data_IF_338900149172
#
_entry.id   IF_338900149172
#
_cell.length_a   1.000
_cell.length_b   1.000
_cell.length_c   1.000
_cell.angle_alpha   90.00
_cell.angle_beta   90.00
_cell.angle_gamma   90.00
#
_symmetry.space_group_name_H-M   'P 1'
#
loop_
_entity.id
_entity.type
_entity.pdbx_description
1 polymer ?
#
# COMPACT_ATOMS: atom_id res chain seq x y z
N UNK A 1 49.55 -20.44 17.95
CA UNK A 1 50.45 -21.29 17.95
C UNK A 1 51.08 -22.31 17.06
N UNK A 2 52.05 -22.59 16.33
CA UNK A 2 52.57 -22.96 14.97
C UNK A 2 51.83 -24.32 14.17
N UNK A 3 51.50 -24.03 13.25
CA UNK A 3 51.15 -25.17 12.59
C UNK A 3 51.24 -25.07 11.07
N UNK A 4 52.39 -25.87 10.77
CA UNK A 4 52.44 -25.75 9.18
C UNK A 4 51.68 -26.72 8.35
N UNK A 5 50.91 -26.85 7.31
CA UNK A 5 50.22 -27.55 6.63
C UNK A 5 50.88 -27.50 5.39
N UNK A 6 51.68 -28.59 4.76
CA UNK A 6 51.87 -29.17 3.35
C UNK A 6 51.36 -28.45 2.00
N UNK A 7 51.58 -28.01 1.59
CA UNK A 7 51.03 -27.80 -0.10
C UNK A 7 51.47 -29.10 -0.92
N UNK A 8 50.78 -29.68 -1.17
CA UNK A 8 50.28 -30.91 -2.31
C UNK A 8 49.78 -30.97 -3.74
N UNK A 9 50.67 -30.57 -4.64
CA UNK A 9 50.41 -30.57 -5.78
C UNK A 9 48.78 -31.11 -6.39
N UNK A 10 48.21 -31.47 -6.10
CA UNK A 10 46.95 -31.87 -7.12
C UNK A 10 46.25 -31.27 -8.24
N UNK A 11 46.01 -32.06 -9.35
CA UNK A 11 45.54 -31.08 -10.43
C UNK A 11 44.07 -30.87 -9.99
N UNK A 12 43.42 -29.56 -10.16
CA UNK A 12 42.08 -29.04 -10.07
C UNK A 12 40.98 -29.30 -11.06
N UNK A 13 39.77 -29.91 -10.82
CA UNK A 13 38.86 -30.22 -11.59
C UNK A 13 38.06 -29.16 -12.03
N UNK A 14 37.63 -28.39 -13.21
CA UNK A 14 37.14 -27.12 -13.63
C UNK A 14 36.13 -27.41 -12.73
N UNK A 15 35.44 -28.26 -11.98
CA UNK A 15 33.60 -28.14 -12.09
C UNK A 15 33.49 -28.52 -10.33
N UNK A 16 34.91 -28.04 -9.11
CA UNK A 16 34.59 -28.17 -7.99
C UNK A 16 34.02 -27.09 -7.63
N UNK A 17 32.75 -27.02 -6.95
CA UNK A 17 32.47 -25.96 -6.02
C UNK A 17 33.02 -25.80 -4.35
N UNK A 18 33.84 -24.62 -3.90
CA UNK A 18 34.14 -24.64 -2.58
C UNK A 18 32.99 -23.88 -2.11
N UNK A 19 32.68 -24.48 -0.73
CA UNK A 19 32.00 -23.83 0.01
C UNK A 19 32.76 -23.51 1.02
N UNK A 20 32.85 -22.26 1.20
CA UNK A 20 33.30 -21.65 2.37
C UNK A 20 32.29 -21.39 3.16
N UNK A 21 31.69 -21.99 4.74
CA UNK A 21 31.09 -21.84 5.88
C UNK A 21 31.91 -20.97 6.72
N UNK A 22 32.06 -19.93 7.27
CA UNK A 22 32.19 -19.32 8.51
C UNK A 22 31.21 -19.22 9.20
N UNK A 23 31.72 -19.68 10.38
CA UNK A 23 30.91 -19.66 12.43
C UNK A 23 30.34 -18.09 12.16
N UNK A 24 29.63 -17.40 12.49
CA UNK A 24 29.51 -16.42 12.85
C UNK A 24 29.47 -16.35 14.35
N UNK A 25 30.21 -15.52 15.34
CA UNK A 25 30.01 -15.06 16.68
C UNK A 25 29.41 -13.42 16.90
N UNK A 26 28.46 -13.57 17.19
CA UNK A 26 27.54 -12.40 17.68
C UNK A 26 28.29 -10.98 17.60
N UNK A 27 28.57 -9.64 16.94
CA UNK A 27 28.01 -8.32 17.24
C UNK A 27 27.80 -7.79 16.09
N UNK A 28 26.84 -6.62 16.37
CA UNK A 28 25.85 -6.18 15.22
C UNK A 28 26.87 -5.13 14.28
N UNK A 29 27.08 -5.69 13.13
CA UNK A 29 27.22 -4.50 11.55
C UNK A 29 26.79 -4.84 10.57
N UNK A 30 25.96 -4.17 10.28
CA UNK A 30 25.39 -4.58 8.91
C UNK A 30 25.99 -4.99 7.71
N UNK A 31 26.36 -6.42 7.09
CA UNK A 31 27.43 -6.38 6.04
C UNK A 31 26.45 -6.96 4.88
N UNK A 32 26.01 -5.84 4.37
CA UNK A 32 25.44 -5.85 2.75
C UNK A 32 26.50 -7.10 2.04
N UNK A 33 25.86 -8.81 1.78
CA UNK A 33 26.87 -9.87 0.95
C UNK A 33 26.41 -9.19 -0.49
N UNK A 34 27.72 -8.62 -1.15
CA UNK A 34 27.27 -8.22 -2.48
C UNK A 34 27.50 -9.80 -3.49
N UNK A 35 26.54 -10.15 -4.56
CA UNK A 35 26.92 -11.53 -4.88
C UNK A 35 27.29 -10.95 -6.39
N UNK A 36 28.45 -10.98 -6.86
CA UNK A 36 28.93 -10.89 -8.21
C UNK A 36 29.18 -12.17 -9.00
N UNK A 37 28.35 -12.42 -10.11
CA UNK A 37 28.31 -13.55 -10.91
C UNK A 37 29.92 -12.81 -11.55
N UNK A 38 30.67 -13.21 -11.90
CA UNK A 38 31.38 -13.71 -13.08
C UNK A 38 31.78 -14.01 -14.43
N UNK A 39 31.30 -14.00 -15.63
CA UNK A 39 31.19 -14.89 -16.49
C UNK A 39 32.34 -13.91 -17.07
N UNK A 40 33.70 -14.42 -17.05
CA UNK A 40 34.76 -14.36 -18.06
C UNK A 40 34.94 -14.06 -19.66
N UNK A 41 34.27 -13.35 -20.32
CA UNK A 41 34.83 -13.07 -21.55
C UNK A 41 35.76 -11.88 -22.09
N UNK A 42 36.75 -12.25 -22.50
CA UNK A 42 37.31 -10.82 -22.66
C UNK A 42 36.89 -10.07 -23.62
N UNK A 43 36.43 -9.08 -23.17
CA UNK A 43 37.37 -7.03 -23.76
C UNK A 43 36.49 -6.34 -23.09
N UNK A 44 37.31 -5.72 -22.27
CA UNK A 44 36.27 -4.09 -21.29
C UNK A 44 35.16 -5.05 -20.93
N UNK A 45 35.31 -4.98 -19.33
CA UNK A 45 34.70 -5.05 -18.12
C UNK A 45 34.25 -3.00 -18.02
N UNK A 46 33.98 -2.60 -18.60
CA UNK A 46 33.22 -1.71 -17.78
C UNK A 46 32.41 -1.59 -16.54
N UNK A 47 32.95 -1.72 -15.28
CA UNK A 47 32.59 -1.82 -14.06
C UNK A 47 31.30 -0.53 -13.78
N UNK A 48 30.25 -0.41 -14.33
CA UNK A 48 29.32 0.66 -13.92
C UNK A 48 29.29 -0.15 -12.03
N UNK A 49 29.43 0.81 -11.03
CA UNK A 49 28.90 0.09 -9.91
C UNK A 49 27.28 0.43 -9.72
N UNK A 50 26.93 -0.19 -9.55
CA UNK A 50 25.49 -0.80 -9.38
C UNK A 50 25.38 -0.40 -7.69
N UNK A 51 25.81 1.00 -7.37
CA UNK A 51 25.23 1.87 -6.14
C UNK A 51 24.05 1.11 -5.59
N UNK A 52 23.55 0.13 -4.95
CA UNK A 52 22.02 -0.17 -4.41
C UNK A 52 22.13 0.79 -3.93
N UNK A 53 21.25 1.91 -4.23
CA UNK A 53 20.64 3.01 -4.06
C UNK A 53 19.78 2.37 -2.93
N UNK A 54 19.74 2.26 -1.64
CA UNK A 54 18.29 2.62 -0.93
C UNK A 54 17.30 3.09 -0.90
N UNK A 55 16.48 3.14 -1.52
CA UNK A 55 15.32 4.32 -1.63
C UNK A 55 15.32 4.66 -0.07
N UNK A 56 15.43 6.09 0.17
CA UNK A 56 14.68 6.53 1.33
C UNK A 56 13.34 6.91 1.51
N UNK A 57 12.43 6.09 1.32
CA UNK A 57 11.12 6.62 1.32
C UNK A 57 10.42 7.77 2.17
N UNK A 58 10.15 8.85 2.09
CA UNK A 58 9.55 10.35 2.46
C UNK A 58 8.35 9.29 3.33
N UNK A 59 7.61 8.73 2.87
CA UNK A 59 6.66 8.26 3.82
C UNK A 59 6.16 6.46 3.31
N UNK A 60 6.38 5.81 4.92
CA UNK A 60 6.45 4.39 5.12
C UNK A 60 7.87 3.86 4.41
N UNK A 61 7.95 2.30 3.97
CA UNK A 61 9.18 1.99 4.09
C UNK A 61 9.25 0.99 2.43
N UNK A 62 10.36 1.05 2.24
CA UNK A 62 10.46 0.52 0.81
C UNK A 62 10.75 -0.92 0.79
N UNK A 63 9.45 -1.39 -0.03
CA UNK A 63 9.11 -2.45 -0.62
C UNK A 63 10.02 -3.27 -1.75
N UNK A 64 10.95 -2.62 -2.12
CA UNK A 64 11.79 -3.19 -3.12
C UNK A 64 11.37 -2.09 -4.28
N UNK A 65 12.46 -2.36 -5.99
CA UNK A 65 11.71 -1.97 -7.10
C UNK A 65 11.69 -0.44 -7.55
N UNK A 66 11.92 0.05 -6.01
CA UNK A 66 11.41 1.60 -6.47
C UNK A 66 10.24 2.67 -5.71
N UNK A 67 9.88 1.62 -4.75
CA UNK A 67 8.09 1.57 -4.34
C UNK A 67 8.44 1.80 -2.83
N UNK A 68 7.73 2.78 -2.43
CA UNK A 68 7.19 2.46 -1.18
C UNK A 68 5.87 2.04 -0.30
N UNK A 69 5.93 1.95 0.20
CA UNK A 69 4.41 1.44 0.81
C UNK A 69 4.13 2.13 2.40
N UNK A 70 3.38 2.58 3.01
CA UNK A 70 3.13 2.99 4.24
C UNK A 70 1.27 3.32 4.38
N UNK A 71 1.07 2.82 5.66
CA UNK A 71 0.09 2.95 6.45
C UNK A 71 -0.96 4.03 7.44
N UNK A 72 -1.57 3.99 7.41
CA UNK A 72 -2.00 5.49 8.58
C UNK A 72 -3.63 4.89 9.00
N UNK A 73 -3.41 4.46 10.01
CA UNK A 73 -4.51 3.88 10.79
C UNK A 73 -4.52 4.74 11.83
N UNK A 74 -4.46 5.99 12.11
CA UNK A 74 -5.08 7.10 12.88
C UNK A 74 -4.88 8.10 12.58
N UNK A 75 -5.35 9.53 12.96
CA UNK A 75 -5.43 10.87 12.68
C UNK A 75 -6.33 11.62 11.95
N UNK A 76 -6.04 12.76 11.23
CA UNK A 76 -6.66 13.25 10.69
C UNK A 76 -5.90 14.40 9.73
N UNK A 77 -5.12 14.39 9.22
CA UNK A 77 -3.97 14.82 7.92
C UNK A 77 -2.80 14.36 7.73
N UNK A 78 -2.69 14.24 6.46
CA UNK A 78 -1.28 13.70 6.03
C UNK A 78 -0.38 14.27 5.77
N UNK A 79 1.04 14.97 6.21
CA UNK A 79 1.78 16.14 5.08
C UNK A 79 2.19 14.65 3.92
N UNK A 80 1.70 15.41 2.90
CA UNK A 80 2.23 14.65 1.49
C UNK A 80 3.89 14.71 1.64
N UNK A 81 4.22 13.76 1.17
CA UNK A 81 6.39 13.34 1.38
C UNK A 81 6.59 14.79 0.06
N UNK A 82 8.03 14.77 -0.09
CA UNK A 82 8.07 15.50 -1.04
C UNK A 82 8.76 14.45 -2.47
N UNK A 83 8.93 13.20 -2.24
CA UNK A 83 9.00 12.42 -2.94
C UNK A 83 7.83 12.00 -3.81
N UNK A 84 7.04 12.42 -3.28
CA UNK A 84 5.60 12.03 -3.73
C UNK A 84 4.90 11.81 -5.34
N UNK A 85 4.90 10.93 -6.30
CA UNK A 85 4.61 10.75 -7.30
C UNK A 85 3.14 10.63 -8.14
N UNK A 86 2.64 11.88 -8.41
CA UNK A 86 1.35 12.15 -8.69
C UNK A 86 0.76 10.85 -9.41
N UNK A 87 2.07 10.33 -10.36
CA UNK A 87 1.82 10.06 -11.82
C UNK A 87 2.01 8.54 -11.30
N UNK A 88 2.63 8.20 -10.07
CA UNK A 88 2.60 6.24 -10.09
C UNK A 88 2.53 6.23 -8.36
N UNK A 89 1.13 6.28 -8.16
CA UNK A 89 0.70 5.58 -6.76
C UNK A 89 -0.55 4.92 -6.80
N UNK A 90 -1.18 4.39 -5.38
CA UNK A 90 -2.12 4.18 -5.67
C UNK A 90 -2.44 4.70 -3.77
N UNK A 91 -3.51 5.30 -3.56
CA UNK A 91 -4.47 5.31 -2.40
C UNK A 91 -5.79 4.25 -2.48
N UNK A 92 -5.36 3.18 -0.96
CA UNK A 92 -6.53 2.41 -0.57
C UNK A 92 -7.07 2.50 0.56
N UNK A 93 -8.34 2.11 0.94
CA UNK A 93 -8.91 2.39 2.09
C UNK A 93 -9.68 1.17 2.11
N UNK A 94 -9.88 1.03 3.42
CA UNK A 94 -11.05 0.31 4.31
C UNK A 94 -11.55 1.23 5.05
N UNK A 95 -13.02 1.05 5.53
CA UNK A 95 -13.81 1.34 5.97
C UNK A 95 -13.79 1.01 7.65
N UNK A 96 -14.41 1.19 8.64
CA UNK A 96 -14.71 0.92 10.38
C UNK A 96 -15.65 -0.34 10.37
N UNK A 97 -15.56 -1.13 10.64
CA UNK A 97 -16.47 -2.22 11.15
C UNK A 97 -17.59 -1.53 11.70
N UNK A 98 -18.59 -2.29 11.74
CA UNK A 98 -19.54 -2.39 12.60
C UNK A 98 -19.45 -3.15 14.25
N UNK A 99 -19.96 -2.66 14.90
CA UNK A 99 -20.08 -3.46 16.16
C UNK A 99 -21.13 -4.54 15.94
N UNK A 100 -21.10 -5.50 16.89
CA UNK A 100 -22.48 -6.48 17.27
C UNK A 100 -23.62 -6.06 17.95
N UNK A 101 -24.58 -6.94 18.43
CA UNK A 101 -25.94 -6.14 19.03
C UNK A 101 -25.25 -6.93 20.43
N UNK A 102 -26.07 -6.14 21.97
CA UNK A 102 -26.42 -7.20 22.56
C UNK A 102 -27.51 -8.24 22.47
N UNK A 103 -27.77 -8.98 23.69
CA UNK A 103 -28.80 -9.98 23.52
C UNK A 103 -30.02 -9.46 23.96
N UNK A 104 -31.39 -9.60 23.64
CA UNK A 104 -32.30 -9.35 24.18
C UNK A 104 -32.73 -9.65 25.50
N UNK A 105 -32.78 -8.53 26.21
CA UNK A 105 -33.51 -8.51 27.87
C UNK A 105 -34.45 -9.21 27.82
N UNK A 106 -35.40 -9.01 27.10
CA UNK A 106 -37.06 -9.05 27.28
C UNK A 106 -37.71 -10.81 26.92
N UNK A 107 -36.69 -11.49 26.00
CA UNK A 107 -37.04 -12.74 25.69
C UNK A 107 -35.76 -13.78 25.68
N UNK A 108 -34.69 -13.22 25.51
CA UNK A 108 -33.53 -13.94 26.02
C UNK A 108 -32.88 -14.21 24.53
N UNK A 109 -33.19 -13.74 23.66
CA UNK A 109 -32.74 -13.69 21.96
C UNK A 109 -31.35 -13.37 22.24
N UNK A 110 -30.33 -13.81 21.26
CA UNK A 110 -29.43 -13.99 20.49
C UNK A 110 -28.89 -12.54 19.84
N UNK A 111 -27.59 -11.97 20.35
CA UNK A 111 -27.36 -10.83 19.39
C UNK A 111 -27.20 -10.97 17.97
N UNK A 112 -27.51 -9.78 16.85
CA UNK A 112 -27.21 -9.94 15.68
C UNK A 112 -25.27 -9.30 15.20
N UNK A 113 -25.13 -9.82 14.26
CA UNK A 113 -23.48 -9.45 13.85
C UNK A 113 -23.87 -8.09 12.96
N UNK A 114 -22.33 -7.37 13.16
CA UNK A 114 -22.07 -5.91 12.86
C UNK A 114 -21.46 -6.06 11.16
N UNK A 115 -22.10 -5.52 10.40
CA UNK A 115 -21.10 -5.32 9.07
C UNK A 115 -19.76 -5.29 9.40
N UNK A 116 -19.20 -5.64 7.73
CA UNK A 116 -17.86 -4.78 7.51
C UNK A 116 -17.56 -3.90 7.05
N UNK A 117 -16.55 -3.13 6.76
CA UNK A 117 -15.99 -1.88 6.28
C UNK A 117 -16.25 -2.43 4.64
N UNK A 118 -15.89 -1.00 3.87
CA UNK A 118 -16.04 -1.53 2.35
C UNK A 118 -14.94 -1.11 1.73
N UNK A 119 -14.56 -1.29 1.22
CA UNK A 119 -12.56 -0.94 0.14
C UNK A 119 -13.04 -0.12 -0.92
N UNK A 120 -12.06 0.60 -1.04
CA UNK A 120 -11.89 1.49 -1.89
C UNK A 120 -10.46 2.15 -2.48
N UNK A 121 -10.19 1.57 -3.61
CA UNK A 121 -8.52 2.13 -4.03
C UNK A 121 -8.63 3.18 -5.87
N UNK A 122 -7.89 4.13 -5.41
CA UNK A 122 -7.88 4.53 -6.68
C UNK A 122 -5.72 4.74 -7.44
N UNK A 123 -5.73 5.33 -8.79
CA UNK A 123 -4.60 5.62 -8.79
C UNK A 123 -4.33 6.65 -9.12
N UNK A 124 -3.26 7.11 -9.10
CA UNK A 124 -2.35 8.02 -9.95
C UNK A 124 -3.18 9.80 -9.26
N UNK A 125 -3.23 9.50 -7.63
CA UNK A 125 -3.96 10.61 -6.77
C UNK A 125 -2.75 11.79 -7.03
N UNK A 126 -3.57 12.95 -7.47
CA UNK A 126 -2.42 14.09 -7.10
C UNK A 126 -2.94 14.94 -6.12
N UNK A 127 -2.01 15.30 -5.18
CA UNK A 127 -1.79 16.11 -4.05
C UNK A 127 -0.68 16.38 -3.67
N UNK A 128 -0.31 17.88 -2.89
CA UNK A 128 0.71 18.41 -2.58
C UNK A 128 0.27 18.68 -0.95
N UNK A 129 1.43 19.33 0.05
CA UNK A 129 1.50 20.31 0.71
C UNK A 129 0.48 19.31 1.80
N UNK A 130 -0.34 19.62 2.64
CA UNK A 130 -1.26 18.80 3.24
C UNK A 130 -2.83 18.86 3.74
N UNK A 131 -2.86 17.14 3.58
CA UNK A 131 -4.46 16.99 2.93
C UNK A 131 -4.90 16.54 4.63
N UNK A 132 -6.28 16.48 4.73
CA UNK A 132 -7.09 16.31 5.48
C UNK A 132 -7.66 14.69 4.90
N UNK A 133 -7.66 13.81 5.89
CA UNK A 133 -7.64 12.39 6.21
C UNK A 133 -8.91 12.12 6.85
N UNK A 134 -9.75 10.51 6.77
CA UNK A 134 -10.02 10.68 8.06
C UNK A 134 -9.82 8.57 8.19
N UNK A 135 -9.55 8.11 9.67
CA UNK A 135 -9.30 6.96 9.51
C UNK A 135 -10.76 6.13 10.41
N UNK A 136 -11.71 5.37 9.95
CA UNK A 136 -13.02 5.30 10.18
C UNK A 136 -12.79 4.37 11.70
N UNK A 137 -13.50 4.72 12.78
CA UNK A 137 -12.99 3.90 13.75
C UNK A 137 -13.85 3.19 13.64
N UNK A 138 -13.87 1.67 14.43
CA UNK A 138 -14.46 0.74 14.66
C UNK A 138 -15.97 0.58 15.69
N UNK A 139 -17.38 0.66 15.33
CA UNK A 139 -18.25 0.14 15.82
C UNK A 139 -18.32 -0.12 17.14
N UNK A 140 -18.60 0.17 18.19
CA UNK A 140 -18.54 -0.48 19.56
C UNK A 140 -19.79 -1.42 19.53
N UNK A 141 -19.27 -2.70 20.24
CA UNK A 141 -20.68 -4.11 20.58
C UNK A 141 -21.30 -3.18 21.63
N UNK A 142 -22.88 -3.62 21.06
CA UNK A 142 -23.82 -2.75 22.28
C UNK A 142 -23.92 -4.12 23.24
N UNK A 143 -24.41 -3.20 24.46
CA UNK A 143 -24.34 -3.89 25.64
C UNK A 143 -26.05 -4.51 25.41
N UNK A 144 -26.84 -5.41 26.50
CA UNK A 144 -27.57 -6.21 26.92
C UNK A 144 -28.92 -5.45 26.41
N UNK A 145 -29.84 -5.32 25.43
CA UNK A 145 -30.08 -4.77 24.56
C UNK A 145 -30.10 -3.32 24.18
N UNK A 146 -29.25 -3.14 23.42
CA UNK A 146 -28.61 -2.52 22.93
C UNK A 146 -27.93 -2.65 21.60
N UNK A 147 -28.42 -2.33 20.12
CA UNK A 147 -27.77 -2.60 18.92
C UNK A 147 -26.23 -1.83 19.24
N UNK A 148 -25.55 -2.90 18.60
CA UNK A 148 -23.78 -2.16 17.73
C UNK A 148 -24.15 -0.32 17.33
N UNK A 149 -23.09 -0.33 17.74
CA UNK A 149 -22.59 1.09 16.94
C UNK A 149 -21.79 0.84 15.41
N UNK A 150 -22.60 1.72 14.52
CA UNK A 150 -21.76 1.65 13.15
C UNK A 150 -20.13 1.75 13.05
N UNK A 151 -19.30 1.81 12.20
CA UNK A 151 -18.02 1.90 11.84
C UNK A 151 -18.09 3.30 11.33
N UNK A 152 -16.77 3.79 11.54
CA UNK A 152 -16.76 5.21 10.92
C UNK A 152 -16.31 4.84 9.32
N UNK A 153 -16.91 5.73 8.19
CA UNK A 153 -15.87 6.09 7.40
C UNK A 153 -14.38 5.87 6.80
N UNK A 154 -13.73 5.70 6.25
CA UNK A 154 -12.19 5.46 6.24
C UNK A 154 -11.93 6.83 4.57
N UNK A 155 -11.51 7.60 4.25
CA UNK A 155 -10.82 8.29 3.10
C UNK A 155 -10.04 9.37 3.13
N UNK A 156 -9.14 9.51 2.10
CA UNK A 156 -7.95 10.20 1.76
C UNK A 156 -8.37 11.83 1.00
N UNK A 157 -8.14 12.95 1.24
CA UNK A 157 -7.52 13.64 0.65
C UNK A 157 -9.59 14.59 0.76
N UNK A 158 -9.59 14.83 1.56
CA UNK A 158 -11.38 15.81 1.09
C UNK A 158 -11.49 16.16 2.44
N UNK A 159 -12.59 17.25 2.69
CA UNK A 159 -13.35 17.36 3.48
C UNK A 159 -14.45 16.62 4.69
N UNK A 160 -14.32 15.35 3.64
CA UNK A 160 -15.35 14.24 4.41
C UNK A 160 -15.52 13.20 2.95
N UNK A 161 -16.09 11.91 3.24
CA UNK A 161 -16.27 10.73 2.80
C UNK A 161 -16.88 11.16 0.57
N UNK A 162 -17.74 11.94 0.81
CA UNK A 162 -18.15 12.82 -0.38
C UNK A 162 -17.70 13.48 -1.50
N UNK A 163 -16.49 14.11 -1.16
CA UNK A 163 -15.11 14.86 -1.51
C UNK A 163 -14.01 14.58 -1.07
N UNK A 164 -14.05 13.16 -1.10
CA UNK A 164 -13.00 12.67 -1.01
C UNK A 164 -11.92 12.33 -2.43
N UNK A 165 -10.49 11.89 -2.35
CA UNK A 165 -10.56 11.78 -3.54
C UNK A 165 -10.31 10.20 -3.70
N UNK A 166 -10.17 9.26 -2.75
CA UNK A 166 -10.66 8.35 -2.44
C UNK A 166 -11.06 7.52 -1.12
N UNK A 167 -12.41 7.02 -0.70
CA UNK A 167 -12.74 6.39 0.46
C UNK A 167 -13.63 5.54 0.47
N UNK A 168 -13.75 4.77 1.91
CA UNK A 168 -14.73 3.71 1.99
C UNK A 168 -15.71 3.94 3.11
N UNK A 169 -16.56 3.41 2.91
CA UNK A 169 -18.40 3.30 3.74
C UNK A 169 -17.39 2.67 4.75
N UNK A 170 -17.71 3.03 6.47
CA UNK A 170 -18.02 2.00 7.09
C UNK A 170 -19.43 0.91 7.42
N UNK A 171 -18.85 0.02 8.17
CA UNK A 171 -20.22 -0.75 8.36
C UNK A 171 -21.46 -0.77 9.48
N UNK A 172 -22.59 -1.12 9.38
CA UNK A 172 -23.31 -0.75 9.86
C UNK A 172 -23.50 -1.49 11.45
N UNK A 173 -23.69 -1.17 12.21
CA UNK A 173 -23.95 -2.03 13.80
C UNK A 173 -24.90 -3.00 13.41
N UNK A 174 -25.01 -4.22 14.24
CA UNK A 174 -26.36 -5.11 14.56
C UNK A 174 -27.05 -4.51 15.12
N UNK A 175 -28.63 -4.42 14.68
CA UNK A 175 -29.91 -4.17 15.46
C UNK A 175 -30.73 -4.84 16.49
N UNK A 176 -30.79 -4.34 17.67
CA UNK A 176 -31.04 -5.32 18.49
C UNK A 176 -33.13 -5.23 18.21
N UNK A 177 -33.79 -6.44 18.16
CA UNK A 177 -35.15 -6.21 17.79
C UNK A 177 -35.86 -7.45 18.56
N UNK A 178 -37.56 -7.11 18.65
CA UNK A 178 -38.12 -7.95 19.47
C UNK A 178 -38.71 -9.28 18.82
N UNK A 179 -38.37 -9.57 17.45
CA UNK A 179 -38.58 -10.66 16.51
C UNK A 179 -37.66 -10.61 15.51
N UNK A 180 -36.24 -11.26 16.38
CA UNK A 180 -35.11 -11.77 15.17
C UNK A 180 -34.02 -10.28 14.93
N UNK A 181 -33.18 -9.55 15.68
CA UNK A 181 -32.29 -9.11 15.28
C UNK A 181 -31.77 -8.48 14.23
N UNK A 182 -31.51 -7.11 13.26
CA UNK A 182 -31.06 -7.39 11.51
C UNK A 182 -29.65 -7.49 12.07
N UNK A 183 -29.04 -8.03 11.15
CA UNK A 183 -27.65 -8.05 11.14
C UNK A 183 -27.36 -6.27 10.57
N UNK A 184 -25.75 -6.17 10.93
CA UNK A 184 -25.30 -4.66 10.14
C UNK A 184 -24.99 -4.75 9.14
N UNK A 185 -25.45 -3.94 8.25
CA UNK A 185 -25.49 -3.85 6.57
C UNK A 185 -24.00 -3.36 6.54
N UNK A 186 -23.20 -4.23 5.39
CA UNK A 186 -21.71 -3.92 5.09
C UNK A 186 -21.74 -2.37 4.42
N UNK A 187 -20.42 -1.84 4.26
CA UNK A 187 -20.29 -0.50 3.73
C UNK A 187 -20.02 -0.87 2.42
N UNK A 188 -21.28 -0.17 1.65
CA UNK A 188 -21.68 -0.06 0.62
C UNK A 188 -20.39 0.17 -0.41
N UNK A 189 -19.67 -0.25 -1.45
CA UNK A 189 -19.18 0.26 -2.57
C UNK A 189 -19.37 0.96 -3.22
N UNK A 190 -21.24 1.42 -3.71
CA UNK A 190 -21.88 1.97 -4.54
C UNK A 190 -21.45 3.21 -3.84
N UNK A 191 -21.45 3.87 -2.21
CA UNK A 191 -20.83 4.81 -1.63
C UNK A 191 -19.84 5.06 -1.75
N UNK A 192 -18.46 4.50 -1.63
CA UNK A 192 -17.18 4.12 -1.84
C UNK A 192 -16.75 5.47 -2.80
N UNK A 193 -16.09 6.35 -2.94
CA UNK A 193 -14.50 6.66 -4.16
C UNK A 193 -13.53 6.18 -3.73
N UNK A 194 -13.39 5.50 -5.72
CA UNK A 194 -12.08 4.95 -6.18
C UNK A 194 -12.75 4.42 -7.48
N UNK A 195 -11.56 3.97 -7.92
CA UNK A 195 -11.39 3.00 -9.46
C UNK A 195 -12.23 1.60 -9.49
N UNK A 196 -11.55 1.08 -8.07
CA UNK A 196 -11.96 0.00 -7.62
C UNK A 196 -11.88 -0.38 -6.43
N UNK A 197 -14.03 -0.96 -6.27
CA UNK A 197 -14.76 -0.59 -4.88
C UNK A 197 -15.38 -1.91 -4.52
N UNK A 198 -15.05 -2.65 -2.94
CA UNK A 198 -15.72 -3.72 -2.91
C UNK A 198 -16.30 -3.14 -1.73
N UNK A 199 -17.85 -4.30 -1.42
CA UNK A 199 -18.75 -4.06 -0.21
C UNK A 199 -18.18 -4.77 0.89
N UNK A 200 -18.01 -4.14 1.86
CA UNK A 200 -18.10 -5.28 3.35
C UNK A 200 -19.43 -5.94 3.55
N UNK A 201 -18.75 -7.13 3.97
CA UNK A 201 -20.06 -8.23 4.35
C UNK A 201 -21.42 -7.83 5.05
N UNK A 202 -22.07 -8.18 5.01
CA UNK A 202 -23.32 -8.14 5.88
C UNK A 202 -23.35 -8.85 7.04
N UNK A 203 -23.78 -8.28 7.98
CA UNK A 203 -23.89 -9.19 9.47
C UNK A 203 -24.94 -9.96 8.96
N UNK A 204 -25.22 -11.16 10.19
CA UNK A 204 -26.50 -12.11 9.93
C UNK A 204 -27.83 -11.27 10.90
N UNK A 205 -28.89 -11.94 10.69
CA UNK A 205 -30.20 -11.62 11.35
C UNK A 205 -30.22 -12.80 12.63
N UNK A 206 -30.81 -12.33 13.46
CA UNK A 206 -30.82 -13.75 14.13
C UNK A 206 -32.29 -14.29 14.05
N UNK A 207 -32.48 -15.63 14.18
CA UNK A 207 -33.20 -16.63 13.97
C UNK A 207 -34.64 -16.47 15.07
N UNK A 208 -35.67 -16.08 15.08
CA UNK A 208 -36.58 -16.20 16.24
C UNK A 208 -36.47 -17.48 17.55
N UNK A 209 -36.00 -17.12 18.52
CA UNK A 209 -36.14 -17.98 19.48
C UNK A 209 -34.91 -18.91 19.61
N UNK A 210 -33.87 -18.10 18.90
CA UNK A 210 -31.61 -18.43 18.82
C UNK A 210 -31.99 -17.49 20.22
N UNK A 211 -30.83 -18.66 20.72
CA UNK A 211 -30.44 -17.86 22.09
C UNK A 211 -29.07 -17.78 22.02
N UNK A 212 -28.29 -18.25 20.51
CA UNK A 212 -26.97 -17.76 20.38
C UNK A 212 -26.98 -17.03 19.26
N UNK A 213 -25.76 -15.77 19.65
CA UNK A 213 -25.37 -15.01 19.10
C UNK A 213 -25.07 -15.32 17.14
N UNK A 214 -25.52 -14.42 16.64
CA UNK A 214 -25.15 -14.61 14.71
C UNK A 214 -23.78 -14.13 14.29
N UNK A 215 -22.97 -14.36 14.03
CA UNK A 215 -21.35 -14.10 13.44
C UNK A 215 -21.51 -12.46 12.94
N UNK A 216 -20.18 -11.74 12.70
CA UNK A 216 -20.43 -10.75 12.15
C UNK A 216 -19.59 -10.90 10.50
N UNK A 217 -19.82 -10.01 10.03
CA UNK A 217 -19.46 -9.83 8.27
C UNK A 217 -17.76 -9.49 7.77
N UNK A 218 -17.06 -9.83 7.46
CA UNK A 218 -15.66 -9.56 7.00
C UNK A 218 -15.47 -8.09 6.28
N UNK A 219 -14.32 -7.82 6.38
CA UNK A 219 -14.14 -6.20 5.55
C UNK A 219 -14.10 -6.74 4.36
N UNK A 220 -14.76 -5.50 2.92
CA UNK A 220 -14.11 -5.47 1.68
C UNK A 220 -12.81 -5.35 2.34
N UNK A 221 -11.83 -5.96 0.67
CA UNK A 221 -10.28 -5.34 0.51
C UNK A 221 -9.43 -6.18 -0.86
N UNK A 222 -8.09 -6.45 -1.32
CA UNK A 222 -7.69 -5.85 -2.57
C UNK A 222 -8.73 -7.08 -3.39
N UNK A 223 -9.20 -8.45 -2.60
CA UNK A 223 -8.93 -9.82 -3.01
C UNK A 223 -10.66 -9.47 -2.76
N UNK A 224 -11.25 -8.63 -3.13
CA UNK A 224 -13.05 -9.04 -3.09
C UNK A 224 -13.73 -8.11 -2.05
N UNK A 225 -15.18 -8.67 -2.19
CA UNK A 225 -16.05 -8.22 -1.10
C UNK A 225 -15.80 -9.33 0.47
N UNK A 226 -16.03 -8.46 1.32
CA UNK A 226 -15.99 -9.04 2.89
C UNK A 226 -17.39 -9.94 2.90
N UNK A 227 -16.83 -11.41 3.30
CA UNK A 227 -17.93 -12.29 3.46
C UNK A 227 -18.88 -12.29 4.24
N UNK A 228 -20.03 -12.96 4.56
CA UNK A 228 -21.46 -12.81 5.20
C UNK A 228 -21.01 -13.84 6.58
N UNK A 229 -21.33 -13.02 7.60
CA UNK A 229 -21.50 -13.95 8.96
C UNK A 229 -22.42 -15.69 8.91
N UNK A 230 -22.15 -16.10 9.71
CA UNK A 230 -23.20 -17.20 9.79
C UNK A 230 -23.80 -17.01 11.16
N UNK A 231 -25.33 -17.30 10.49
CA UNK A 231 -26.37 -17.44 11.58
C UNK A 231 -26.09 -18.05 12.72
N UNK A 232 -27.15 -17.69 13.98
CA UNK A 232 -27.14 -18.63 15.23
C UNK A 232 -28.09 -19.62 15.36
N UNK A 233 -28.12 -20.39 15.75
CA UNK A 233 -29.30 -21.92 15.72
C UNK A 233 -30.09 -21.58 17.20
N UNK A 234 -31.40 -22.50 17.11
CA UNK A 234 -32.11 -22.51 18.54
C UNK A 234 -31.50 -22.87 19.55
N UNK A 235 -31.02 -23.97 19.31
CA UNK A 235 -30.27 -24.99 20.60
C UNK A 235 -29.21 -23.95 21.50
N UNK A 236 -28.96 -22.71 21.21
CA UNK A 236 -27.85 -21.89 21.81
C UNK A 236 -26.53 -21.67 21.20
N UNK A 237 -26.44 -22.11 19.67
CA UNK A 237 -25.09 -22.23 19.35
C UNK A 237 -24.95 -21.10 18.35
N UNK A 238 -23.65 -20.45 18.60
CA UNK A 238 -23.26 -19.06 17.67
C UNK A 238 -22.87 -19.74 16.28
N UNK A 239 -22.95 -18.42 15.33
CA UNK A 239 -22.81 -18.33 13.97
C UNK A 239 -21.25 -17.75 13.91
N UNK A 240 -20.50 -18.29 13.00
CA UNK A 240 -19.39 -18.21 12.24
C UNK A 240 -19.19 -16.91 12.09
N UNK A 241 -17.85 -16.26 11.84
CA UNK A 241 -18.19 -14.91 11.49
C UNK A 241 -17.29 -15.10 9.87
N UNK A 242 -18.07 -14.02 9.15
CA UNK A 242 -17.23 -13.87 7.66
C UNK A 242 -15.79 -13.57 7.30
N UNK A 243 -15.40 -13.84 6.47
CA UNK A 243 -13.54 -13.87 6.25
C UNK A 243 -13.51 -12.18 5.53
N UNK A 244 -12.53 -11.55 5.34
CA UNK A 244 -12.16 -9.96 4.49
C UNK A 244 -11.42 -11.02 3.34
N UNK A 245 -12.70 -10.96 1.79
CA UNK A 245 -12.05 -10.91 0.99
C UNK A 245 -12.15 -12.92 0.38
N UNK A 246 -12.93 -13.43 0.79
CA UNK A 246 -12.95 -14.95 1.18
C UNK A 246 -14.35 -15.97 1.29
N UNK A 247 -14.66 -16.91 2.20
CA UNK A 247 -15.54 -17.46 2.03
C UNK A 247 -16.46 -16.85 3.29
N UNK A 248 -17.77 -17.04 3.53
CA UNK A 248 -18.83 -16.73 4.27
C UNK A 248 -18.35 -17.72 5.66
N UNK A 249 -18.91 -17.07 6.99
CA UNK A 249 -18.73 -18.05 8.27
C UNK A 249 -20.29 -19.11 8.07
N UNK A 250 -19.57 -20.09 8.95
CA UNK A 250 -20.64 -21.35 8.51
C UNK A 250 -21.86 -20.82 9.68
N UNK A 251 -23.16 -21.24 9.17
CA UNK A 251 -24.32 -21.40 10.33
C UNK A 251 -23.95 -22.51 11.29
N UNK A 252 -24.33 -21.73 12.70
CA UNK A 252 -24.78 -23.07 13.59
C UNK A 252 -25.72 -23.68 13.37
N UNK A 253 -25.59 -25.31 13.76
CA UNK A 253 -26.77 -26.33 13.44
C UNK A 253 -26.61 -27.64 14.76
N UNK A 254 -27.46 -27.74 15.05
CA UNK A 254 -27.74 -29.25 16.27
C UNK A 254 -27.15 -28.80 17.25
N UNK A 255 -26.92 -27.64 17.62
CA UNK A 255 -25.56 -27.33 18.92
C UNK A 255 -24.44 -27.09 18.27
N UNK A 256 -24.12 -27.38 17.22
CA UNK A 256 -22.51 -27.43 17.12
C UNK A 256 -22.73 -25.72 16.68
N UNK A 257 -21.46 -24.78 17.17
CA UNK A 257 -21.40 -23.84 16.78
C UNK A 257 -20.23 -23.23 15.14
N UNK A 258 -21.00 -22.57 14.77
CA UNK A 258 -20.18 -22.07 12.96
C UNK A 258 -18.87 -22.15 13.47
N UNK A 259 -18.33 -22.53 11.93
CA UNK A 259 -16.70 -22.05 11.77
C UNK A 259 -16.46 -20.82 10.96
N UNK A 260 -15.84 -20.05 11.65
CA UNK A 260 -14.87 -18.93 10.96
C UNK A 260 -15.10 -18.76 9.38
N UNK A 261 -14.99 -17.76 8.33
CA UNK A 261 -15.02 -17.87 6.61
C UNK A 261 -13.37 -18.41 7.02
N UNK A 262 -12.99 -18.73 5.84
CA UNK A 262 -11.64 -19.00 5.49
C UNK A 262 -11.07 -17.60 4.33
N UNK A 263 -10.22 -16.91 4.67
CA UNK A 263 -9.12 -16.13 3.65
C UNK A 263 -9.42 -16.69 1.95
N UNK A 264 -9.19 -15.62 0.97
CA UNK A 264 -9.09 -15.87 -0.26
C UNK A 264 -8.01 -17.04 -0.92
N UNK A 265 -7.12 -17.54 0.14
CA UNK A 265 -6.28 -18.77 -0.25
C UNK A 265 -6.99 -19.90 0.52
N UNK A 266 -8.28 -19.66 0.87
CA UNK A 266 -9.06 -20.75 1.93
C UNK A 266 -8.53 -21.35 2.76
N UNK A 267 -7.99 -20.51 3.98
CA UNK A 267 -7.59 -20.92 5.33
C UNK A 267 -7.93 -20.08 6.31
N UNK A 268 -7.76 -20.25 7.35
CA UNK A 268 -7.59 -18.87 8.54
C UNK A 268 -9.28 -18.79 9.41
N UNK A 269 -9.73 -19.68 8.66
CA UNK A 269 -11.24 -19.77 9.64
C UNK A 269 -10.92 -20.62 10.69
N UNK A 270 -10.95 -19.92 11.98
CA UNK A 270 -11.73 -20.06 13.30
C UNK A 270 -12.81 -21.58 13.57
N UNK A 271 -12.12 -22.56 13.98
CA UNK A 271 -12.93 -23.58 14.67
C UNK A 271 -14.02 -23.44 15.53
N UNK A 272 -14.51 -23.82 16.03
CA UNK A 272 -16.12 -23.35 17.27
C UNK A 272 -14.85 -22.63 18.30
N UNK A 273 -15.60 -21.95 18.81
CA UNK A 273 -14.88 -21.18 19.79
C UNK A 273 -13.39 -20.32 19.67
N UNK A 274 -12.96 -20.25 18.46
CA UNK A 274 -11.66 -19.83 18.25
C UNK A 274 -11.62 -18.85 17.49
N UNK A 275 -10.32 -18.18 17.85
CA UNK A 275 -9.97 -16.86 16.85
C UNK A 275 -9.49 -17.23 15.12
N UNK A 276 -10.01 -16.60 14.79
CA UNK A 276 -9.68 -16.84 12.84
C UNK A 276 -8.07 -16.60 12.79
N UNK A 277 -7.54 -16.52 11.70
CA UNK A 277 -5.90 -16.00 12.09
C UNK A 277 -5.65 -15.51 9.60
N UNK A 278 -5.57 -14.76 9.36
CA UNK A 278 -5.02 -13.81 8.04
C UNK A 278 -6.00 -13.21 7.44
N UNK A 279 -6.94 -12.98 8.03
CA UNK A 279 -7.90 -12.38 7.65
C UNK A 279 -9.53 -13.34 7.74
N UNK A 280 -9.07 -14.45 8.24
CA UNK A 280 -10.10 -15.89 8.53
C UNK A 280 -11.27 -14.65 9.81
N UNK A 281 -12.73 -15.48 9.37
CA UNK A 281 -13.29 -15.05 10.67
C UNK A 281 -12.93 -15.98 11.89
N UNK A 282 -13.68 -15.57 13.23
CA UNK A 282 -13.77 -16.65 14.43
C UNK A 282 -14.38 -17.19 14.61
N UNK A 283 -14.48 -17.87 14.99
CA UNK A 283 -16.00 -19.60 15.25
C UNK A 283 -16.38 -19.07 16.28
N UNK A 284 -18.10 -19.35 15.77
CA UNK A 284 -19.41 -19.13 17.16
C UNK A 284 -18.80 -19.88 18.38
N UNK A 285 -19.00 -19.66 19.14
CA UNK A 285 -19.41 -19.88 20.71
C UNK A 285 -19.84 -21.16 20.93
N UNK A 286 -19.50 -22.45 21.24
CA UNK A 286 -20.55 -23.56 21.87
C UNK A 286 -21.37 -22.81 23.01
N UNK A 287 -22.59 -23.63 23.15
CA UNK A 287 -22.90 -23.00 24.66
C UNK A 287 -22.50 -23.05 25.86
N UNK A 288 -22.67 -21.38 26.46
CA UNK A 288 -21.97 -20.78 27.42
C UNK A 288 -20.93 -20.53 27.00
N UNK A 289 -20.06 -20.43 26.03
CA UNK A 289 -18.70 -19.77 25.34
C UNK A 289 -19.14 -18.45 24.62
N UNK A 290 -17.71 -17.88 24.61
CA UNK A 290 -17.67 -16.66 23.77
C UNK A 290 -17.34 -17.09 22.25
N UNK A 291 -18.06 -16.10 21.58
CA UNK A 291 -17.39 -15.78 20.07
C UNK A 291 -15.77 -15.81 19.96
N UNK A 292 -15.15 -16.85 18.84
CA UNK A 292 -13.87 -16.34 18.40
C UNK A 292 -13.89 -15.03 17.50
N UNK A 293 -12.59 -14.21 18.26
CA UNK A 293 -12.14 -13.23 17.31
C UNK A 293 -12.04 -13.28 15.69
N UNK A 294 -12.02 -12.37 14.90
CA UNK A 294 -11.60 -12.22 13.76
C UNK A 294 -10.19 -12.09 13.49
N UNK A 295 -9.66 -12.78 12.84
CA UNK A 295 -8.27 -12.24 12.35
C UNK A 295 -7.58 -11.49 11.40
N UNK A 296 -6.70 -10.51 11.30
CA UNK A 296 -5.99 -9.72 11.26
C UNK A 296 -5.14 -10.19 9.82
N UNK A 297 -6.03 -9.30 8.66
CA UNK A 297 -5.21 -9.75 7.19
C UNK A 297 -4.40 -9.91 7.61
N UNK A 298 -3.45 -10.00 5.82
CA UNK A 298 -2.03 -10.17 5.69
C UNK A 298 -1.53 -9.43 4.21
N UNK A 299 -2.93 -8.85 3.03
CA UNK A 299 -2.46 -8.31 2.51
C UNK A 299 -1.52 -7.65 1.52
N UNK A 300 -1.16 -6.93 2.49
CA UNK A 300 -0.19 -5.89 2.38
C UNK A 300 1.03 -6.13 3.06
N UNK A 301 1.25 -6.79 4.20
CA UNK A 301 3.09 -7.44 4.81
C UNK A 301 2.16 -8.18 5.72
N UNK A 302 2.89 -8.60 7.15
CA UNK A 302 2.66 -9.32 7.65
C UNK A 302 1.21 -8.97 9.02
N UNK A 303 0.92 -7.92 8.75
CA UNK A 303 0.27 -7.10 10.20
C UNK A 303 -0.77 -6.13 9.70
N UNK A 304 -1.57 -6.57 8.17
CA UNK A 304 -2.36 -5.15 7.63
C UNK A 304 -2.41 -6.00 6.11
N UNK A 305 -4.08 -5.66 6.13
CA UNK A 305 -5.54 -6.50 5.26
C UNK A 305 -6.42 -6.17 5.86
N UNK A 306 -7.36 -6.62 5.28
CA UNK A 306 -8.77 -6.82 5.02
C UNK A 306 -8.86 -7.62 6.37
N UNK A 307 -9.48 -7.43 7.46
CA UNK A 307 -9.88 -8.51 8.55
C UNK A 307 -11.34 -9.42 8.37
N UNK A 308 -11.24 -10.56 8.91
CA UNK A 308 -12.34 -11.06 9.43
C UNK A 308 -13.36 -10.72 10.29
N UNK A 309 -14.22 -11.78 10.60
CA UNK A 309 -15.43 -10.67 11.43
C UNK A 309 -14.98 -11.91 12.77
N UNK A 310 -15.65 -11.26 14.10
CA UNK A 310 -15.89 -12.16 14.70
C UNK A 310 -17.06 -13.33 14.99
N UNK A 311 -16.78 -14.35 15.53
CA UNK A 311 -18.15 -15.11 15.65
C UNK A 311 -18.90 -14.95 17.10
N UNK A 312 -20.15 -15.19 16.54
CA UNK A 312 -21.49 -15.22 17.62
C UNK A 312 -20.88 -15.84 19.06
N UNK A 313 -21.69 -15.43 19.90
CA UNK A 313 -21.62 -16.18 21.30
C UNK A 313 -22.63 -17.13 21.47
N UNK A 314 -22.09 -18.27 22.04
CA UNK A 314 -23.19 -19.40 22.66
C UNK A 314 -23.76 -18.84 23.59
N UNK A 315 -25.22 -19.26 23.65
CA UNK A 315 -26.21 -19.18 24.39
C UNK A 315 -26.53 -20.17 25.39
N UNK A 316 -26.91 -19.62 26.80
CA UNK A 316 -27.26 -20.57 27.88
C UNK A 316 -27.98 -19.23 28.51
N UNK A 317 -28.40 -19.98 30.00
CA UNK A 317 -28.95 -19.67 31.00
C UNK A 317 -28.88 -18.44 32.63
N UNK A 318 -27.48 -18.95 32.54
CA UNK A 318 -26.70 -18.23 33.58
C UNK A 318 -25.74 -16.80 33.58
N UNK A 319 -25.05 -16.65 32.52
CA UNK A 319 -24.23 -15.55 32.55
C UNK A 319 -24.57 -15.10 30.56
N UNK A 320 -24.24 -13.74 30.40
CA UNK A 320 -24.07 -12.91 28.98
C UNK A 320 -23.10 -13.40 28.49
N UNK A 321 -22.66 -13.86 27.57
CA UNK A 321 -21.53 -13.98 26.54
C UNK A 321 -21.21 -13.26 25.79
N UNK A 322 -20.23 -12.93 25.25
CA UNK A 322 -19.71 -11.75 24.55
C UNK A 322 -19.57 -12.35 23.05
N UNK A 323 -19.61 -11.53 21.65
CA UNK A 323 -19.46 -11.92 20.48
C UNK A 323 -18.21 -11.75 20.50
N UNK A 324 -17.48 -12.64 19.71
CA UNK A 324 -16.15 -11.88 18.71
C UNK A 324 -15.85 -10.96 18.37
N UNK A 325 -14.82 -10.39 18.77
CA UNK A 325 -14.30 -8.70 17.70
C UNK A 325 -14.27 -9.02 16.42
N UNK A 326 -14.00 -7.78 16.06
CA UNK A 326 -13.87 -7.97 14.53
C UNK A 326 -12.23 -8.23 14.22
N UNK A 327 -11.57 -8.76 13.44
CA UNK A 327 -10.10 -8.41 12.50
C UNK A 327 -9.87 -6.69 12.54
N UNK A 328 -8.03 -6.91 12.74
CA UNK A 328 -7.82 -5.50 12.04
C UNK A 328 -7.47 -5.98 10.45
N UNK A 329 -8.18 -5.45 9.71
CA UNK A 329 -8.84 -3.83 9.52
C UNK A 329 -10.47 -4.36 9.30
N UNK A 330 -10.93 -3.38 9.69
CA UNK A 330 -13.19 -3.05 9.04
C UNK A 330 -13.66 -4.42 9.69
N UNK A 331 -13.14 -5.29 9.92
CA UNK A 331 -13.97 -6.23 10.35
C UNK A 331 -14.96 -6.28 11.46
N UNK A 332 -16.32 -6.82 11.38
CA UNK A 332 -17.62 -6.63 11.69
C UNK A 332 -17.56 -7.40 13.35
N UNK A 333 -18.24 -7.04 14.12
CA UNK A 333 -18.16 -7.70 15.37
C UNK A 333 -19.50 -8.84 15.72
N UNK A 334 -18.93 -10.21 16.51
CA UNK A 334 -20.36 -11.08 16.57
C UNK A 334 -21.09 -10.46 17.24
N UNK A 335 -22.56 -11.25 17.27
CA UNK A 335 -23.57 -11.16 18.50
C UNK A 335 -23.25 -11.28 19.67
N UNK A 336 -23.75 -10.92 20.84
CA UNK A 336 -24.21 -11.05 22.13
C UNK A 336 -25.44 -12.51 22.41
N UNK A 337 -25.29 -13.22 23.20
CA UNK A 337 -26.36 -13.81 24.17
C UNK A 337 -26.60 -13.95 25.40
N UNK A 338 -27.38 -14.41 25.94
CA UNK A 338 -27.57 -14.84 27.57
C UNK A 338 -29.09 -14.41 28.07
N UNK A 339 -29.01 -15.09 29.19
CA UNK A 339 -30.55 -14.40 30.11
C UNK A 339 -30.07 -13.33 30.59
N UNK A 340 -30.89 -12.03 30.65
CA UNK A 340 -30.35 -11.37 30.99
C UNK A 340 -29.29 -10.25 30.27
N UNK A 341 -29.41 -8.78 31.11
CA UNK A 341 -28.51 -7.52 30.23
C UNK A 341 -27.26 -7.80 30.61
N UNK A 342 -26.59 -8.75 30.81
CA UNK A 342 -25.11 -8.44 30.53
C UNK A 342 -24.34 -9.18 29.53
N UNK A 343 -25.24 -9.53 28.24
CA UNK A 343 -24.29 -9.76 26.60
C UNK A 343 -24.17 -8.74 26.12
N UNK A 344 -22.79 -8.83 26.04
CA UNK A 344 -21.80 -7.55 25.11
C UNK A 344 -21.90 -7.86 23.86
N UNK A 345 -21.63 -7.51 22.44
CA UNK A 345 -22.10 -7.55 21.37
C UNK A 345 -20.10 -7.54 21.42
N UNK A 346 -19.54 -7.96 19.97
CA UNK A 346 -18.15 -7.94 19.48
C UNK A 346 -17.91 -6.34 18.63
N UNK A 347 -17.02 -5.68 19.48
CA UNK A 347 -16.52 -4.39 18.69
C UNK A 347 -16.13 -4.82 17.31
N UNK A 348 -16.55 -3.88 16.26
CA UNK A 348 -15.93 -3.98 15.05
C UNK A 348 -14.56 -3.37 14.93
N UNK A 349 -13.96 -3.38 13.86
CA UNK A 349 -12.41 -2.53 13.92
C UNK A 349 -12.24 -1.94 13.10
N UNK A 350 -11.33 -0.99 13.70
CA UNK A 350 -10.85 0.50 12.44
C UNK A 350 -10.41 0.41 10.74
N UNK A 351 -10.61 1.03 10.13
CA UNK A 351 -10.37 0.76 8.99
C UNK A 351 -8.52 1.34 8.75
N UNK A 352 -8.74 1.07 7.87
CA UNK A 352 -6.91 1.70 7.17
C UNK A 352 -6.96 2.44 5.89
N UNK A 353 -5.72 3.29 6.15
CA UNK A 353 -5.43 3.55 4.78
C UNK A 353 -3.79 3.49 4.42
N UNK A 354 -3.79 2.68 3.10
CA UNK A 354 -2.48 2.02 2.31
C UNK A 354 -2.56 3.18 1.55
N UNK A 355 -1.29 3.43 1.31
CA UNK A 355 -0.51 4.13 0.12
C UNK A 355 0.48 3.86 -0.42
N UNK A 356 0.86 3.32 -1.57
CA UNK A 356 2.09 2.84 -2.34
C UNK A 356 2.16 3.59 -3.66
N UNK A 357 3.64 4.31 -3.78
CA UNK A 357 4.24 5.24 -4.71
C UNK A 357 5.44 5.05 -5.35
N UNK A 358 6.12 4.85 -6.63
CA UNK A 358 7.05 4.51 -6.80
C UNK A 358 7.33 6.94 -6.53
N UNK A 359 8.91 6.05 -6.07
CA UNK A 359 9.69 7.24 -5.91
C UNK A 359 10.22 7.60 -7.36
N UNK A 360 10.14 8.55 -7.67
CA UNK A 360 10.71 9.45 -9.02
C UNK A 360 11.82 9.46 -8.94
N UNK A 361 12.63 9.48 -9.94
CA UNK A 361 14.37 10.05 -10.17
C UNK A 361 14.13 11.72 -10.16
N UNK A 362 15.09 11.84 -9.09
CA UNK A 362 15.44 13.57 -9.06
C UNK A 362 15.55 13.83 -9.82
N UNK A 363 15.47 15.07 -10.04
CA UNK A 363 16.14 16.05 -11.30
C UNK A 363 17.76 16.29 -11.42
N UNK A 364 18.46 15.91 -12.88
CA UNK A 364 19.50 16.27 -12.64
C UNK A 364 19.78 17.85 -12.29
N UNK A 365 21.41 17.90 -12.05
CA UNK A 365 21.92 19.49 -11.80
C UNK A 365 22.71 19.80 -13.00
N UNK A 366 22.26 20.61 -13.88
CA UNK A 366 22.53 21.37 -15.22
C UNK A 366 23.72 22.46 -14.87
N UNK A 367 24.78 22.31 -16.19
CA UNK A 367 25.75 23.37 -16.47
C UNK A 367 25.73 23.80 -17.92
N UNK A 368 26.30 24.69 -18.14
CA UNK A 368 26.53 25.19 -19.38
C UNK A 368 28.06 25.58 -19.74
N UNK A 369 28.36 25.17 -20.60
CA UNK A 369 29.54 25.77 -21.20
C UNK A 369 29.39 26.57 -22.86
N UNK A 370 29.76 27.87 -22.92
CA UNK A 370 29.00 28.42 -24.30
C UNK A 370 30.78 28.43 -25.45
N UNK A 371 30.70 27.55 -26.18
CA UNK A 371 32.10 27.75 -26.90
C UNK A 371 31.46 27.81 -28.39
N UNK A 372 32.65 28.24 -29.23
CA UNK A 372 32.25 28.52 -30.76
C UNK A 372 31.85 27.49 -31.44
N UNK A 373 30.52 27.62 -31.84
CA UNK A 373 30.46 26.55 -32.83
C UNK A 373 29.10 25.58 -31.70
N UNK A 374 28.99 25.44 -30.47
CA UNK A 374 28.70 24.97 -29.86
C UNK A 374 28.17 25.30 -28.43
N UNK A 375 27.10 24.16 -27.69
CA UNK A 375 26.68 24.50 -26.09
C UNK A 375 27.26 23.35 -25.58
N UNK A 376 28.23 23.15 -24.97
CA UNK A 376 28.59 22.14 -23.84
C UNK A 376 27.77 21.96 -22.72
N UNK A 377 26.81 20.97 -22.38
CA UNK A 377 25.77 20.44 -21.38
C UNK A 377 26.83 19.42 -20.33
N UNK A 378 26.80 19.85 -18.94
CA UNK A 378 27.31 18.60 -18.24
C UNK A 378 26.34 18.50 -16.91
N UNK A 379 26.14 17.70 -16.68
CA UNK A 379 25.19 17.79 -15.70
C UNK A 379 25.41 16.42 -14.37
N UNK A 380 24.81 16.63 -13.02
CA UNK A 380 25.49 15.42 -12.20
C UNK A 380 24.18 14.30 -13.03
N UNK A 381 24.84 13.15 -12.06
CA UNK A 381 23.64 12.23 -11.95
C UNK A 381 22.84 12.62 -10.65
N UNK A 382 21.33 11.84 -10.89
CA UNK A 382 20.22 11.97 -10.19
C UNK A 382 20.89 11.78 -8.67
N UNK A 383 20.50 12.17 -7.50
CA UNK A 383 20.87 11.92 -6.16
C UNK A 383 20.07 10.66 -6.10
N UNK A 384 19.23 10.02 -6.25
CA UNK A 384 18.10 9.25 -6.34
C UNK A 384 17.70 8.71 -7.94
N UNK A 385 18.02 7.75 -7.72
CA UNK A 385 17.20 6.95 -9.14
C UNK A 385 15.84 6.05 -9.19
N UNK A 386 15.07 6.28 -8.28
CA UNK A 386 13.78 6.06 -7.49
C UNK A 386 13.72 4.36 -7.65
N UNK A 387 15.31 3.88 -6.93
CA UNK A 387 15.22 2.38 -7.38
C UNK A 387 15.40 1.37 -8.00
N UNK A 388 15.24 1.79 -9.34
CA UNK A 388 15.21 1.87 -10.48
C UNK A 388 16.51 2.26 -11.58
N UNK A 389 17.19 1.34 -11.77
CA UNK A 389 18.28 2.08 -13.17
C UNK A 389 17.43 2.76 -13.52
N UNK A 390 18.20 4.09 -14.17
CA UNK A 390 18.21 5.35 -14.95
C UNK A 390 18.48 4.46 -16.02
N UNK A 391 17.22 5.07 -17.01
CA UNK A 391 17.78 4.28 -18.33
C UNK A 391 18.24 5.72 -19.42
N UNK A 392 17.78 6.88 -19.26
CA UNK A 392 17.86 7.59 -20.33
C UNK A 392 18.13 9.09 -19.69
N UNK A 393 18.71 9.96 -20.06
CA UNK A 393 18.64 11.23 -20.05
C UNK A 393 18.04 12.09 -21.34
N UNK A 394 16.92 12.92 -20.96
CA UNK A 394 16.86 13.94 -22.20
C UNK A 394 16.63 15.09 -22.07
N UNK A 395 17.58 15.98 -23.30
CA UNK A 395 17.85 17.04 -23.67
C UNK A 395 17.15 17.98 -24.14
N UNK A 396 16.53 18.95 -23.17
CA UNK A 396 15.54 19.72 -23.68
C UNK A 396 16.03 21.49 -23.89
N UNK A 397 15.76 22.01 -25.17
CA UNK A 397 16.14 23.08 -25.56
C UNK A 397 14.99 24.10 -25.98
N UNK A 398 15.16 25.28 -25.85
CA UNK A 398 14.24 26.66 -26.31
C UNK A 398 14.57 27.42 -26.83
N UNK A 399 14.05 28.88 -27.28
CA UNK A 399 14.55 30.30 -26.98
C UNK A 399 14.31 31.21 -26.28
N UNK A 400 13.22 30.36 -25.48
CA UNK A 400 12.98 31.12 -24.13
C UNK A 400 13.00 30.84 -23.25
N UNK A 401 12.60 31.12 -22.19
CA UNK A 401 12.81 29.89 -20.68
C UNK A 401 11.30 29.26 -20.85
N UNK A 402 11.39 28.25 -20.12
CA UNK A 402 10.48 27.36 -20.27
C UNK A 402 10.37 26.25 -18.50
N UNK A 403 8.75 25.96 -18.58
CA UNK A 403 9.43 25.51 -16.83
C UNK A 403 8.58 23.87 -16.88
N UNK A 404 8.10 23.49 -18.28
CA UNK A 404 7.74 22.44 -18.63
C UNK A 404 8.24 21.81 -19.85
N UNK A 405 8.22 20.35 -20.35
CA UNK A 405 8.81 19.95 -21.29
C UNK A 405 7.77 19.88 -22.85
N UNK A 406 6.56 20.01 -22.50
CA UNK A 406 5.76 20.71 -23.67
C UNK A 406 5.97 21.47 -24.62
N UNK A 407 6.67 22.45 -23.78
CA UNK A 407 7.15 24.22 -24.25
C UNK A 407 8.23 24.13 -24.76
N UNK A 408 9.40 23.38 -24.91
CA UNK A 408 10.44 23.18 -25.29
C UNK A 408 10.15 21.72 -26.77
N UNK A 409 11.52 21.88 -27.31
CA UNK A 409 11.62 20.45 -28.22
C UNK A 409 12.65 19.67 -27.28
N UNK A 410 12.98 18.42 -27.39
CA UNK A 410 13.62 17.29 -26.68
C UNK A 410 14.55 17.20 -28.29
N UNK A 411 15.90 17.74 -28.03
CA UNK A 411 16.95 17.78 -29.33
C UNK A 411 17.94 16.56 -29.11
N UNK A 412 17.34 15.70 -27.73
CA UNK A 412 18.63 14.39 -27.90
C UNK A 412 17.89 13.88 -26.91
N UNK A 413 17.60 12.50 -26.42
CA UNK A 413 17.54 11.30 -25.90
C UNK A 413 18.92 10.25 -25.72
N UNK A 414 19.71 10.14 -25.04
CA UNK A 414 20.79 8.94 -24.57
C UNK A 414 20.50 8.39 -23.71
N UNK A 415 20.71 7.23 -23.54
CA UNK A 415 21.37 5.50 -22.49
C UNK A 415 22.20 6.49 -21.73
N UNK A 416 21.76 6.83 -20.24
CA UNK A 416 22.98 6.76 -18.93
C UNK A 416 24.20 6.38 -18.88
N UNK A 417 24.26 5.33 -19.46
CA UNK A 417 25.72 4.53 -19.74
C UNK A 417 26.78 5.23 -21.00
N UNK A 418 26.31 6.17 -21.44
CA UNK A 418 26.96 7.23 -22.13
C UNK A 418 27.29 8.42 -21.32
N UNK A 419 27.38 8.31 -20.07
CA UNK A 419 27.58 9.59 -19.59
C UNK A 419 26.97 10.58 -18.97
N UNK A 420 27.17 11.79 -18.83
CA UNK A 420 26.34 12.71 -18.32
C UNK A 420 26.60 14.68 -18.95
N UNK A 421 27.13 14.41 -20.18
CA UNK A 421 27.56 15.27 -21.01
C UNK A 421 26.66 15.61 -22.63
N UNK A 422 26.71 16.62 -22.70
CA UNK A 422 26.46 16.52 -24.00
C UNK A 422 26.75 17.80 -24.89
N UNK A 423 27.11 17.50 -26.38
CA UNK A 423 27.22 18.61 -26.60
C UNK A 423 26.48 19.30 -28.07
N UNK A 424 25.57 20.28 -27.34
CA UNK A 424 24.92 20.76 -29.00
C UNK A 424 25.42 21.96 -30.20
N UNK A 425 25.93 21.11 -31.15
CA UNK A 425 26.02 21.55 -32.31
C UNK A 425 25.55 21.80 -33.09
N UNK A 426 24.14 21.73 -33.40
CA UNK A 426 22.97 22.44 -33.90
C UNK A 426 22.38 23.53 -33.55
N UNK A 427 22.98 24.26 -31.93
CA UNK A 427 22.82 25.55 -31.76
C UNK A 427 23.50 26.37 -32.77
N UNK A 428 22.36 27.37 -33.46
CA UNK A 428 23.00 28.44 -33.95
C UNK A 428 23.54 29.53 -33.59
N UNK A 429 24.74 30.40 -34.03
CA UNK A 429 25.79 31.10 -33.73
C UNK A 429 24.83 32.72 -33.33
N UNK A 430 25.44 33.16 -32.24
CA UNK A 430 24.41 34.33 -31.77
C UNK A 430 23.22 34.11 -31.21
N UNK A 431 22.78 33.18 -31.23
CA UNK A 431 21.17 32.48 -30.47
C UNK A 431 21.44 32.09 -29.48
N UNK A 432 20.67 32.88 -28.06
CA UNK A 432 20.49 32.51 -26.78
C UNK A 432 19.78 31.43 -27.06
N UNK A 433 19.66 30.14 -26.27
CA UNK A 433 19.14 28.89 -25.85
C UNK A 433 18.88 28.88 -24.35
N UNK A 434 18.03 28.71 -23.97
CA UNK A 434 17.59 28.08 -22.85
C UNK A 434 17.43 26.03 -22.73
N UNK A 435 17.98 25.64 -21.18
CA UNK A 435 18.33 23.87 -21.60
C UNK A 435 17.91 23.57 -20.21
N UNK A 436 17.15 22.49 -19.96
CA UNK A 436 16.82 21.57 -18.81
C UNK A 436 17.17 19.89 -19.49
N UNK A 437 17.59 19.16 -18.43
CA UNK A 437 17.89 17.89 -18.47
C UNK A 437 16.49 17.30 -17.75
N UNK A 438 15.97 16.25 -18.38
CA UNK A 438 15.09 15.18 -17.24
C UNK A 438 16.24 13.94 -16.65
N UNK A 439 15.73 12.94 -16.11
CA UNK A 439 16.43 11.46 -16.26
C UNK A 439 14.96 10.90 -16.03
N UNK A 440 14.87 9.82 -16.59
CA UNK A 440 14.38 8.78 -17.05
C UNK A 440 14.85 7.66 -16.37
N UNK A 441 13.84 6.47 -15.19
CA UNK A 441 13.97 5.43 -15.09
C UNK A 441 12.73 4.69 -15.74
N UNK A 442 12.57 3.18 -15.45
CA UNK A 442 11.40 2.35 -15.78
C UNK A 442 9.67 2.70 -14.80
N UNK A 443 10.45 3.52 -13.49
CA UNK A 443 8.76 4.11 -13.07
C UNK A 443 8.47 5.58 -13.31
N UNK A 444 9.38 6.03 -14.11
CA UNK A 444 9.11 7.48 -14.25
C UNK A 444 10.12 8.46 -14.55
N UNK A 445 9.88 9.77 -15.55
CA UNK A 445 10.72 10.54 -16.06
C UNK A 445 10.72 11.98 -14.75
N UNK A 446 11.92 12.35 -14.33
CA UNK A 446 11.99 13.04 -13.26
C UNK A 446 11.38 14.54 -13.58
N UNK A 447 11.23 15.72 -12.91
CA UNK A 447 11.43 16.64 -13.24
C UNK A 447 12.15 17.78 -14.09
N UNK A 448 11.87 18.28 -14.82
CA UNK A 448 13.52 19.19 -15.67
C UNK A 448 14.10 20.08 -14.50
N UNK A 449 15.29 19.51 -14.66
CA UNK A 449 16.40 20.29 -14.07
C UNK A 449 16.18 21.94 -14.27
N UNK A 450 17.48 21.92 -13.26
CA UNK A 450 17.78 23.66 -13.05
C UNK A 450 17.73 24.38 -14.75
N UNK A 451 17.27 25.12 -15.06
CA UNK A 451 17.40 26.01 -16.55
C UNK A 451 18.67 26.45 -16.23
N UNK A 452 19.16 26.46 -17.63
CA UNK A 452 20.50 27.27 -17.70
C UNK A 452 20.45 27.50 -19.48
N UNK A 453 20.84 29.01 -19.01
CA UNK A 453 21.34 29.91 -20.62
C UNK A 453 22.14 29.18 -21.31
N UNK A 454 22.65 29.66 -22.63
CA UNK A 454 24.10 29.23 -23.50
C UNK A 454 24.52 30.72 -23.41
N UNK A 455 23.76 31.78 -22.64
CA UNK A 455 24.69 33.22 -23.19
C UNK A 455 24.42 33.34 -24.71
N UNK A 456 24.66 34.61 -25.02
CA UNK A 456 25.09 34.30 -26.54
C UNK A 456 26.34 33.97 -27.13
N UNK A 457 26.54 32.67 -27.28
CA UNK A 457 27.55 31.93 -28.34
C UNK A 457 28.30 32.68 -29.15
N UNK A 458 29.19 34.01 -29.11
CA UNK A 458 29.40 34.64 -29.99
C UNK A 458 30.60 34.52 -29.64
N UNK A 459 31.42 33.32 -30.47
CA UNK A 459 32.77 33.29 -30.69
C UNK A 459 33.49 34.61 -31.25
N UNK A 460 34.63 34.53 -30.54
CA UNK A 460 34.76 36.06 -30.31
C UNK A 460 35.53 36.09 -31.78
N UNK A 461 35.02 36.62 -33.15
CA UNK A 461 35.41 36.95 -34.24
C UNK A 461 36.42 37.92 -34.34
N UNK A 462 37.35 37.29 -34.55
CA UNK A 462 39.14 37.76 -34.60
C UNK A 462 39.13 38.21 -36.14
N UNK A 463 38.23 39.44 -36.19
CA UNK A 463 38.47 40.36 -38.02
C UNK A 463 39.91 40.51 -37.90
N UNK A 464 40.80 39.66 -38.79
CA UNK A 464 42.09 40.33 -39.38
C UNK A 464 41.72 41.64 -40.15
N UNK A 465 41.78 42.62 -39.79
CA UNK A 465 41.96 43.90 -40.39
C UNK A 465 42.89 43.97 -41.80
N UNK A 466 42.30 43.64 -42.98
CA UNK A 466 43.12 43.81 -44.18
C UNK A 466 43.96 44.87 -44.63
N UNK A 467 45.01 44.29 -44.83
CA UNK A 467 45.98 45.42 -46.12
C UNK A 467 45.76 45.01 -47.54
N UNK A 468 45.19 46.01 -48.26
CA UNK A 468 45.71 45.50 -50.11
C UNK A 468 46.45 46.75 -49.83
N UNK A 469 47.35 46.16 -50.94
CA UNK A 469 48.24 47.46 -51.70
C UNK A 469 47.79 46.45 -52.90
N UNK A 470 47.70 47.56 -53.84
CA UNK A 470 46.81 47.32 -55.33
C UNK A 470 48.00 47.82 -56.92
N UNK A 471 47.87 47.14 -57.62
CA UNK A 471 47.89 47.91 -58.79
C UNK A 471 49.22 47.71 -60.03
N UNK A 472 48.41 46.97 -61.22
CA UNK A 472 49.24 46.97 -62.11
C UNK A 472 50.64 46.12 -63.10
N UNK A 473 51.07 45.22 -63.91
CA UNK A 473 50.50 45.53 -64.97
C UNK A 473 50.89 44.07 -65.89
N UNK A 474 49.63 43.68 -66.90
CA UNK A 474 49.94 42.62 -67.48
C UNK A 474 51.27 42.42 -68.79
N UNK A 475 51.33 40.45 -68.69
CA UNK A 475 51.61 40.12 -70.25
C UNK A 475 50.33 39.49 -70.82
#
# INVERSE_FOLDING_TARGET
MNGLIKSSRGKINPNSYFMLTSRSHTFAKIQTTLLVVAVVVATSVSFYPETAHAITCGFGSDIGGGECRGFITSGTTFAVPSDWNSNSNTVETIGGGGGGSGNNVSNGQGGAGGGGGGYSKKTNVTVSGTVTINVGAGGGGGGGGSSGSAGGDTWFNGASLAASSVGAKGGGGGVVASSGGTGGVGGASGSGIGDTKYSGGTGRDVVQGSSGGSGGSGAGGPNGDGARAGEASGNGAGGGGGNGGGSDGANASGGNSGAGGNNYGGTGGGAANTGGSNGGGGGGGSSFNNGGAGGAGTEWDATHGSGGAGGGAGGGTNAGKTGGSGGLYGGGGGGASGGGATGIGGGGKQGIIVITYSVGSTAPALTTTSNTGNVGLSWTVPATNGGTNLETYGVWRHTSPFTATSSATLITSFATSTGTTYSDTTASHGTVYYYSVTATNQAATSSLSNQRSSGPNSGRIIRLKGAWINGSRLR
#
